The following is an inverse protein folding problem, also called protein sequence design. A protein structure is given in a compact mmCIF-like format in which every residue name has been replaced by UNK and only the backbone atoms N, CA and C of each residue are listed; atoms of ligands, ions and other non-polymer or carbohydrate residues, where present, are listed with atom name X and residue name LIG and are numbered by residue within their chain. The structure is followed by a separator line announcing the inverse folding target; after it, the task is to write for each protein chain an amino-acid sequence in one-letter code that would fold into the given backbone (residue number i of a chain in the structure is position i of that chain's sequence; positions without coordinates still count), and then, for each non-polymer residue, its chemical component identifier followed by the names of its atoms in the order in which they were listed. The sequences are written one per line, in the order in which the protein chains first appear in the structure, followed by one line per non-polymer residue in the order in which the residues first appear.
data_IF_801118491299
#
_entry.id   IF_801118491299
#
_cell.length_a   1.000
_cell.length_b   1.000
_cell.length_c   1.000
_cell.angle_alpha   90.00
_cell.angle_beta   90.00
_cell.angle_gamma   90.00
#
_symmetry.space_group_name_H-M   'P 1'
#
loop_
_entity.id
_entity.type
_entity.pdbx_description
1 polymer ?
#
# COMPACT_ATOMS: atom_id res chain seq x y z
N UNK A 1 17.78 -16.51 -17.49
CA UNK A 1 16.13 -15.78 -16.72
C UNK A 1 15.44 -16.63 -15.82
N UNK A 2 15.81 -16.81 -14.94
CA UNK A 2 15.16 -17.90 -13.87
C UNK A 2 13.56 -18.21 -14.26
N UNK A 3 13.07 -19.40 -14.60
CA UNK A 3 12.43 -20.35 -14.85
C UNK A 3 11.63 -20.35 -13.79
N UNK A 4 10.77 -19.46 -13.09
CA UNK A 4 9.53 -19.39 -12.46
C UNK A 4 8.42 -20.52 -12.16
N UNK A 5 8.63 -20.79 -13.10
CA UNK A 5 7.77 -22.32 -13.56
C UNK A 5 7.75 -22.46 -15.16
N UNK A 6 8.45 -23.39 -15.15
CA UNK A 6 8.45 -24.60 -16.52
C UNK A 6 7.86 -24.21 -18.00
N UNK A 7 6.14 -24.26 -17.29
CA UNK A 7 5.11 -23.97 -18.39
C UNK A 7 3.88 -23.59 -17.52
N UNK A 8 3.06 -22.08 -17.22
CA UNK A 8 2.64 -21.44 -17.22
C UNK A 8 1.35 -21.41 -18.13
N UNK A 9 -0.05 -22.05 -17.67
CA UNK A 9 -1.33 -21.71 -18.67
C UNK A 9 -1.47 -20.83 -19.18
N UNK A 10 -2.38 -21.17 -20.36
CA UNK A 10 -2.57 -19.47 -20.94
C UNK A 10 -3.89 -19.00 -19.60
N UNK A 11 -3.00 -17.54 -19.63
CA UNK A 11 -4.00 -16.55 -19.36
C UNK A 11 -3.57 -16.09 -17.44
N UNK A 12 -2.62 -17.36 -17.03
CA UNK A 12 -2.29 -17.63 -15.76
C UNK A 12 -0.98 -17.05 -15.60
N UNK A 13 -0.80 -15.68 -14.64
CA UNK A 13 0.21 -14.80 -14.16
C UNK A 13 0.50 -15.40 -13.04
N UNK A 14 1.98 -15.20 -12.88
CA UNK A 14 2.71 -15.57 -11.51
C UNK A 14 3.31 -14.61 -11.06
N UNK A 15 3.31 -13.87 -9.43
CA UNK A 15 4.11 -13.13 -9.23
C UNK A 15 5.24 -13.74 -7.97
N UNK A 16 5.96 -12.86 -8.30
CA UNK A 16 7.25 -13.65 -7.66
C UNK A 16 7.52 -12.51 -6.89
N UNK A 17 7.71 -12.26 -5.28
CA UNK A 17 7.82 -10.84 -4.39
C UNK A 17 8.95 -11.24 -3.74
N UNK A 18 10.26 -10.29 -4.58
CA UNK A 18 11.54 -10.58 -3.70
C UNK A 18 11.55 -9.84 -2.24
N UNK A 19 12.18 -10.09 -1.17
CA UNK A 19 12.76 -9.61 -0.21
C UNK A 19 13.65 -8.52 0.00
N UNK A 20 14.01 -8.64 -1.41
CA UNK A 20 14.61 -7.26 -2.02
C UNK A 20 13.58 -6.24 -2.62
N UNK A 21 12.97 -6.38 -2.59
CA UNK A 21 11.84 -5.25 -2.79
C UNK A 21 11.79 -4.90 -4.64
N UNK A 22 12.10 -5.98 -5.27
CA UNK A 22 11.68 -6.42 -6.73
C UNK A 22 10.35 -7.66 -6.82
N UNK A 23 9.90 -7.01 -7.66
CA UNK A 23 8.61 -7.84 -8.60
C UNK A 23 8.68 -8.80 -9.88
N UNK A 24 8.60 -9.75 -10.09
CA UNK A 24 8.68 -10.62 -11.12
C UNK A 24 7.33 -10.58 -11.45
N UNK A 25 6.74 -10.56 -12.74
CA UNK A 25 5.56 -11.45 -13.40
C UNK A 25 5.93 -12.44 -14.46
N UNK A 26 5.47 -13.51 -14.13
CA UNK A 26 5.77 -14.30 -15.01
C UNK A 26 4.41 -15.34 -16.20
N UNK A 27 4.45 -14.86 -16.87
CA UNK A 27 2.99 -15.68 -17.83
C UNK A 27 4.33 -17.03 -18.67
N UNK A 28 3.11 -17.70 -20.00
CA UNK A 28 3.62 -18.28 -20.60
C UNK A 28 5.13 -18.18 -21.57
N UNK A 29 5.45 -16.52 -21.48
CA UNK A 29 6.42 -16.26 -22.73
C UNK A 29 7.35 -15.94 -21.75
N UNK A 30 7.26 -15.87 -20.67
CA UNK A 30 8.24 -16.16 -19.38
C UNK A 30 8.16 -15.13 -18.51
N UNK A 31 9.36 -14.51 -17.44
CA UNK A 31 8.99 -13.58 -16.32
C UNK A 31 10.29 -12.88 -16.91
N UNK A 32 9.36 -11.09 -16.64
CA UNK A 32 10.39 -10.07 -16.25
C UNK A 32 9.63 -9.43 -15.09
N UNK A 33 10.52 -7.89 -14.99
CA UNK A 33 10.37 -7.12 -13.93
C UNK A 33 8.92 -6.55 -14.26
N UNK A 34 8.45 -6.54 -12.90
CA UNK A 34 7.61 -5.30 -12.88
C UNK A 34 7.89 -4.03 -12.02
N UNK A 35 8.28 -3.07 -12.84
CA UNK A 35 8.32 -2.31 -12.35
C UNK A 35 8.55 -0.79 -13.10
N UNK A 36 8.40 0.53 -12.71
CA UNK A 36 8.39 1.97 -13.56
C UNK A 36 9.40 1.86 -14.65
N UNK A 37 8.66 2.30 -15.98
CA UNK A 37 7.32 2.69 -16.36
C UNK A 37 6.52 1.55 -16.83
N UNK A 38 6.97 -0.10 -16.87
CA UNK A 38 5.94 -0.42 -17.10
C UNK A 38 5.62 -1.96 -16.34
N UNK A 39 4.47 -1.29 -16.34
CA UNK A 39 3.24 -2.45 -16.05
C UNK A 39 3.00 -1.73 -14.07
N UNK A 40 3.32 -0.55 -13.79
CA UNK A 40 3.58 -0.16 -12.61
C UNK A 40 2.75 1.22 -12.98
N UNK A 41 1.95 1.84 -12.10
CA UNK A 41 1.02 3.38 -12.10
C UNK A 41 1.80 4.09 -11.00
N UNK A 42 1.95 4.94 -11.05
CA UNK A 42 1.88 6.32 -9.90
C UNK A 42 0.32 5.88 -9.19
N UNK A 43 1.06 5.54 -7.36
CA UNK A 43 -0.25 5.32 -6.44
C UNK A 43 -0.84 6.50 -6.33
N UNK A 44 -0.68 6.73 -4.79
CA UNK A 44 -1.00 8.37 -4.35
C UNK A 44 0.12 9.19 -4.46
N UNK A 45 1.05 8.71 -3.51
CA UNK A 45 2.45 9.75 -3.59
C UNK A 45 2.84 9.28 -4.79
N UNK A 46 4.44 10.28 -5.08
CA UNK A 46 5.20 10.18 -5.53
C UNK A 46 6.23 9.03 -4.98
N UNK A 47 7.21 8.09 -5.81
CA UNK A 47 7.97 7.26 -5.35
C UNK A 47 7.08 5.96 -5.11
N UNK A 48 5.43 5.82 -4.79
CA UNK A 48 4.85 4.97 -4.67
C UNK A 48 4.24 4.11 -5.71
N UNK A 49 4.29 3.12 -6.06
CA UNK A 49 3.56 2.76 -7.37
C UNK A 49 2.39 1.17 -6.59
N UNK A 50 1.55 0.95 -7.78
CA UNK A 50 0.62 0.35 -8.06
C UNK A 50 0.12 -0.20 -9.59
N UNK A 51 0.52 -1.80 -9.58
CA UNK A 51 -0.15 -2.56 -9.94
C UNK A 51 -1.58 -3.09 -9.87
N UNK A 52 -2.33 -3.06 -10.98
CA UNK A 52 -3.79 -3.24 -10.10
C UNK A 52 -4.15 -4.64 -10.95
N UNK A 53 -4.49 -5.72 -9.66
CA UNK A 53 -4.48 -7.26 -10.36
C UNK A 53 -5.95 -7.51 -10.61
N UNK A 54 -7.32 -6.99 -9.87
CA UNK A 54 -8.31 -6.76 -10.69
C UNK A 54 -8.97 -5.51 -10.57
N UNK A 55 -9.81 -5.03 -11.70
CA UNK A 55 -10.48 -4.29 -12.14
C UNK A 55 -9.28 -3.14 -12.74
N UNK A 56 -9.69 -1.41 -12.58
CA UNK A 56 -8.58 -0.74 -13.68
C UNK A 56 -8.96 0.72 -12.48
N UNK A 57 -7.17 1.32 -12.80
CA UNK A 57 -7.37 2.49 -11.96
C UNK A 57 -8.16 3.51 -12.32
N UNK A 58 -9.29 3.36 -13.43
CA UNK A 58 -10.09 4.44 -13.88
C UNK A 58 -11.51 3.95 -12.63
N UNK A 59 -12.11 4.97 -12.45
CA UNK A 59 -13.43 4.64 -11.80
C UNK A 59 -14.57 4.77 -13.16
N UNK A 60 -15.18 3.62 -12.80
CA UNK A 60 -16.29 4.02 -14.19
C UNK A 60 -17.95 3.28 -13.30
N UNK A 61 -19.12 4.43 -13.76
CA UNK A 61 -19.84 4.24 -13.03
C UNK A 61 -20.90 2.65 -13.67
N UNK A 62 -20.22 1.77 -14.70
CA UNK A 62 -20.95 0.98 -15.15
C UNK A 62 -19.52 -0.08 -14.45
N UNK A 63 -18.98 0.02 -14.02
CA UNK A 63 -17.70 -0.99 -13.41
C UNK A 63 -17.53 -1.32 -11.78
N UNK A 64 -18.69 -1.83 -11.42
CA UNK A 64 -18.54 -1.63 -9.86
C UNK A 64 -17.34 -2.41 -9.28
N UNK A 65 -16.21 -3.54 -9.93
CA UNK A 65 -14.74 -3.44 -9.21
C UNK A 65 -13.69 -2.31 -9.88
N UNK A 66 -14.14 -1.40 -9.84
CA UNK A 66 -13.06 -0.35 -9.92
C UNK A 66 -11.94 -0.69 -9.15
N UNK A 67 -10.35 -0.85 -9.35
CA UNK A 67 -9.56 -1.02 -8.75
C UNK A 67 -9.13 -1.84 -7.40
N UNK A 68 -10.24 -2.88 -7.30
CA UNK A 68 -10.18 -3.62 -6.38
C UNK A 68 -9.20 -4.32 -5.60
N UNK A 69 -7.89 -4.91 -6.31
CA UNK A 69 -7.58 -5.20 -5.95
C UNK A 69 -6.06 -5.04 -6.50
N UNK A 70 -4.96 -4.94 -5.61
CA UNK A 70 -3.37 -3.77 -6.17
C UNK A 70 -2.15 -4.67 -5.83
N UNK A 71 -1.55 -4.52 -5.94
CA UNK A 71 0.06 -4.76 -5.61
C UNK A 71 0.65 -3.51 -5.61
N UNK A 72 0.97 -2.86 -4.42
CA UNK A 72 1.37 -1.70 -4.34
C UNK A 72 3.00 -2.19 -4.28
N UNK A 73 4.04 -0.95 -4.40
CA UNK A 73 4.84 -0.95 -3.57
C UNK A 73 5.60 0.78 -3.10
N UNK A 74 5.61 0.33 -1.87
CA UNK A 74 6.01 1.65 -1.01
C UNK A 74 7.46 1.83 -1.18
N UNK A 75 8.08 3.15 -1.31
CA UNK A 75 9.30 3.73 -1.53
C UNK A 75 9.85 3.43 0.18
N UNK A 76 11.43 2.81 0.36
CA UNK A 76 12.03 3.00 1.29
C UNK A 76 12.04 3.85 2.18
N UNK A 77 11.54 4.15 3.50
CA UNK A 77 11.52 4.82 4.55
C UNK A 77 10.83 6.31 4.37
N UNK A 78 9.69 5.57 3.58
CA UNK A 78 8.72 6.55 3.24
C UNK A 78 7.13 5.85 3.62
N UNK A 79 6.30 7.23 4.22
CA UNK A 79 5.08 6.49 3.75
C UNK A 79 3.95 7.38 2.74
N UNK A 80 2.89 7.21 3.17
CA UNK A 80 1.48 7.95 2.20
C UNK A 80 1.49 8.99 3.10
N UNK A 81 1.13 10.39 2.14
CA UNK A 81 0.57 10.96 3.12
C UNK A 81 -0.85 11.00 3.56
N UNK A 82 -0.84 11.43 4.96
CA UNK A 82 -2.01 11.22 5.72
C UNK A 82 -3.48 11.22 4.96
N UNK A 83 -4.19 10.15 4.68
CA UNK A 83 -5.64 10.40 3.89
C UNK A 83 -6.27 10.07 4.19
N UNK A 84 -7.74 9.82 3.70
CA UNK A 84 -8.68 8.79 4.10
C UNK A 84 -9.44 8.57 2.94
N UNK A 85 -10.35 6.88 3.24
CA UNK A 85 -11.01 6.84 1.63
C UNK A 85 -12.17 6.73 2.12
N UNK A 86 -13.00 7.08 1.54
CA UNK A 86 -14.41 7.05 1.33
C UNK A 86 -14.99 5.62 1.10
N UNK A 87 -14.44 4.45 0.97
CA UNK A 87 -14.90 3.44 1.54
C UNK A 87 -13.73 2.46 2.09
N UNK A 88 -14.11 1.27 2.33
CA UNK A 88 -13.52 0.21 3.76
C UNK A 88 -12.28 -0.16 2.96
N UNK A 89 -11.10 -0.31 3.22
CA UNK A 89 -9.70 -1.25 2.44
C UNK A 89 -9.15 -1.78 3.51
N UNK A 90 -8.82 -3.33 3.09
CA UNK A 90 -7.42 -3.89 3.61
C UNK A 90 -5.78 -3.39 3.11
N UNK A 91 -5.08 -3.41 3.57
CA UNK A 91 -3.36 -3.70 3.42
C UNK A 91 -3.40 -5.08 4.07
N UNK A 92 -2.37 -5.79 3.22
CA UNK A 92 -1.36 -6.61 3.84
C UNK A 92 -0.16 -6.55 3.00
N UNK A 93 0.82 -6.37 4.63
CA UNK A 93 2.07 -6.07 4.63
C UNK A 93 3.01 -7.22 4.58
N UNK A 94 4.04 -7.47 2.97
CA UNK A 94 4.86 -8.42 2.91
C UNK A 94 6.06 -7.38 3.48
N UNK A 95 6.38 -6.83 4.15
CA UNK A 95 7.46 -6.34 4.75
C UNK A 95 7.47 -5.78 5.99
N UNK A 96 8.13 -5.06 6.83
CA UNK A 96 7.93 -4.32 7.61
C UNK A 96 7.59 -3.15 7.42
N UNK A 97 6.20 -2.92 7.67
CA UNK A 97 5.54 -1.53 8.06
C UNK A 97 4.72 -0.84 9.36
N UNK A 98 4.06 0.39 8.76
CA UNK A 98 3.92 0.90 10.24
C UNK A 98 2.09 1.30 9.71
N UNK A 99 1.09 1.49 10.19
CA UNK A 99 0.22 2.23 9.56
C UNK A 99 -0.10 3.32 11.16
N UNK A 100 0.10 4.53 10.92
CA UNK A 100 -0.73 5.79 11.60
C UNK A 100 -2.19 5.98 11.25
N UNK A 101 -3.14 5.48 12.42
CA UNK A 101 -4.35 5.97 12.62
C UNK A 101 -4.70 6.86 13.57
N UNK A 102 -5.65 8.01 13.37
CA UNK A 102 -6.29 8.73 14.66
C UNK A 102 -7.17 7.91 15.01
N UNK A 103 -6.42 7.99 16.40
CA UNK A 103 -7.60 7.65 17.68
C UNK A 103 -8.43 8.62 18.18
N UNK A 104 -9.70 8.54 17.89
CA UNK A 104 -11.24 10.19 18.17
C UNK A 104 -11.21 10.01 19.42
N UNK A 105 -11.22 8.61 19.93
CA UNK A 105 -11.49 8.59 21.64
C UNK A 105 -10.68 8.92 22.49
N UNK A 106 -9.06 8.85 21.96
CA UNK A 106 -8.35 9.53 22.62
C UNK A 106 -7.37 10.59 22.42
N UNK A 107 -8.30 11.55 21.03
CA UNK A 107 -7.68 12.49 20.47
C UNK A 107 -5.80 12.85 20.14
N UNK A 108 -5.67 11.34 19.74
CA UNK A 108 -4.03 11.13 19.31
C UNK A 108 -3.90 10.36 18.03
N UNK A 109 -2.58 10.32 17.44
CA UNK A 109 -2.25 9.01 16.70
C UNK A 109 -1.86 7.90 17.40
N UNK A 110 -2.39 6.93 16.99
CA UNK A 110 -2.28 5.67 17.48
C UNK A 110 -1.32 4.81 16.07
N UNK A 111 0.34 4.26 16.37
CA UNK A 111 0.86 4.17 15.54
C UNK A 111 0.89 2.34 15.87
N UNK A 112 0.42 1.32 14.65
CA UNK A 112 0.40 0.37 14.98
C UNK A 112 1.75 -0.68 13.56
N UNK A 113 3.00 -1.53 14.54
CA UNK A 113 3.77 -1.94 13.62
C UNK A 113 3.28 -2.95 12.80
N UNK A 114 3.40 -3.78 11.70
CA UNK A 114 3.06 -4.51 10.87
C UNK A 114 3.77 -5.20 10.16
N UNK A 115 4.81 -5.74 10.83
CA UNK A 115 5.59 -7.17 10.20
C UNK A 115 4.66 -7.89 9.01
N UNK A 116 6.07 -8.24 8.15
CA UNK A 116 5.16 -9.01 7.45
C UNK A 116 4.61 -10.21 7.36
N UNK A 117 3.40 -10.65 7.24
CA UNK A 117 2.14 -10.91 7.04
C UNK A 117 1.27 -10.60 7.56
N UNK A 118 1.04 -9.40 8.50
CA UNK A 118 -0.25 -8.45 8.75
C UNK A 118 -0.52 -8.38 7.97
N UNK A 119 -2.08 -8.07 8.19
CA UNK A 119 -3.09 -7.76 7.53
C UNK A 119 -3.69 -6.30 8.25
N UNK A 120 -4.45 -5.60 8.29
CA UNK A 120 -5.34 -4.63 8.61
C UNK A 120 -6.51 -4.23 7.95
N UNK A 121 -7.65 -3.66 8.45
CA UNK A 121 -8.57 -3.41 7.99
C UNK A 121 -8.60 -2.16 8.61
N UNK A 122 -8.74 -0.95 7.36
CA UNK A 122 -8.87 0.57 7.65
C UNK A 122 -10.62 0.46 7.37
N UNK A 123 -11.55 1.12 8.38
CA UNK A 123 -13.01 1.29 7.98
C UNK A 123 -12.81 2.81 7.16
N UNK A 124 -13.99 3.25 6.81
CA UNK A 124 -14.61 4.36 5.89
C UNK A 124 -14.38 5.71 6.84
N UNK A 125 -13.45 6.96 6.21
CA UNK A 125 -13.28 7.73 6.50
C UNK A 125 -12.06 7.88 7.66
N UNK A 126 -11.27 6.46 8.01
CA UNK A 126 -10.58 6.70 9.17
C UNK A 126 -9.18 7.27 9.13
N UNK A 127 -9.24 8.54 9.25
CA UNK A 127 -7.72 9.05 9.04
C UNK A 127 -6.73 8.27 9.21
N UNK A 128 -5.70 7.89 8.14
CA UNK A 128 -4.50 6.88 7.98
C UNK A 128 -3.04 7.08 7.46
N UNK A 129 -2.12 7.06 7.69
CA UNK A 129 -1.03 7.16 6.49
C UNK A 129 -0.01 5.38 6.93
N UNK A 130 -0.19 5.05 6.01
CA UNK A 130 0.60 3.20 6.05
C UNK A 130 2.17 3.74 5.48
N UNK A 131 3.20 3.93 6.27
CA UNK A 131 4.46 3.29 5.81
C UNK A 131 5.69 2.16 5.60
N UNK A 132 6.20 2.29 5.09
CA UNK A 132 7.47 1.69 5.06
C UNK A 132 8.65 1.60 5.52
N UNK A 133 9.21 0.88 6.78
CA UNK A 133 9.87 1.17 8.38
C UNK A 133 10.98 0.55 7.16
N UNK A 134 11.07 -0.35 6.88
CA UNK A 134 12.43 -0.83 5.63
C UNK A 134 13.68 0.21 4.45
N UNK A 135 14.54 -0.32 4.56
CA UNK A 135 15.45 -0.03 3.59
C UNK A 135 15.50 -0.37 2.31
N UNK A 136 14.41 -1.25 2.22
CA UNK A 136 13.89 -1.74 0.52
C UNK A 136 12.71 -1.72 -0.14
N UNK A 137 12.26 -1.32 -0.87
CA UNK A 137 11.04 -1.40 -1.06
C UNK A 137 9.98 -2.13 -0.84
N UNK A 138 8.64 -1.88 -0.15
CA UNK A 138 8.08 -2.61 0.45
C UNK A 138 7.20 -3.04 -0.46
N UNK A 139 6.60 -4.38 -0.84
CA UNK A 139 5.16 -4.83 -1.47
C UNK A 139 4.14 -4.94 -0.34
N UNK A 140 2.95 -4.68 -1.02
CA UNK A 140 1.56 -4.70 -0.32
C UNK A 140 0.58 -5.13 -1.26
N UNK A 141 -0.08 -5.74 -0.43
CA UNK A 141 -1.80 -6.23 -1.19
C UNK A 141 -2.62 -5.36 -0.53
N UNK A 142 -3.31 -4.08 -1.31
CA UNK A 142 -4.16 -3.38 -0.41
C UNK A 142 -5.16 -3.80 -1.59
N UNK A 143 -6.41 -4.04 -0.79
CA UNK A 143 -7.77 -4.04 -1.51
C UNK A 143 -8.94 -2.65 -1.22
N UNK A 144 -9.82 -2.22 -2.05
CA UNK A 144 -10.67 -1.00 -1.62
C UNK A 144 -11.99 -1.74 -2.18
N UNK A 145 -13.01 -0.84 -1.47
CA UNK A 145 -14.40 -0.83 -1.99
C UNK A 145 -14.78 -0.25 -3.37
N UNK A 146 -14.88 -0.14 -4.09
CA UNK A 146 -15.66 0.87 -4.95
C UNK A 146 -15.25 1.71 -5.76
N UNK A 147 -13.78 2.56 -5.47
CA UNK A 147 -13.36 3.53 -5.84
C UNK A 147 -12.12 3.61 -6.63
N UNK A 148 -11.87 3.65 -8.14
CA UNK A 148 -10.53 3.80 -8.70
C UNK A 148 -9.81 5.25 -7.88
N UNK A 149 -8.51 4.82 -8.42
CA UNK A 149 -7.40 6.06 -8.00
C UNK A 149 -7.35 7.67 -8.45
N UNK A 150 -8.60 7.33 -9.53
CA UNK A 150 -9.03 8.77 -10.22
C UNK A 150 -10.15 9.41 -9.76
N UNK A 151 -10.77 8.56 -8.55
CA UNK A 151 -12.33 8.74 -7.81
C UNK A 151 -11.69 10.14 -6.54
N UNK A 152 -12.42 11.07 -6.29
CA UNK A 152 -12.21 12.03 -5.61
C UNK A 152 -12.38 11.46 -3.76
N UNK A 153 -13.36 10.50 -3.88
CA UNK A 153 -13.41 9.85 -2.49
C UNK A 153 -12.03 8.45 -2.24
N UNK A 154 -11.15 8.38 -3.37
CA UNK A 154 -9.81 7.60 -2.98
C UNK A 154 -9.01 7.86 -2.13
N UNK A 155 -8.74 9.33 -2.11
CA UNK A 155 -7.92 9.53 -1.10
C UNK A 155 -8.09 11.10 -0.95
N UNK A 156 -8.70 11.32 0.06
CA UNK A 156 -9.23 12.45 0.86
C UNK A 156 -7.80 12.87 1.89
N UNK A 157 -7.11 13.87 1.32
CA UNK A 157 -6.47 14.16 1.99
C UNK A 157 -6.76 15.41 2.93
N UNK A 158 -5.62 15.64 4.12
CA UNK A 158 -6.12 17.57 4.76
C UNK A 158 -6.78 18.24 3.94
N UNK A 159 -5.87 18.59 3.12
CA UNK A 159 -6.26 19.85 1.82
C UNK A 159 -7.28 19.60 1.32
N UNK A 160 -8.30 18.41 0.74
CA UNK A 160 -9.05 18.26 -0.14
C UNK A 160 -10.87 18.29 1.52
N UNK A 161 -10.27 17.76 2.11
CA UNK A 161 -11.37 17.67 3.44
C UNK A 161 -11.56 19.34 3.81
N UNK A 162 -10.47 19.99 4.06
CA UNK A 162 -10.34 21.28 4.06
C UNK A 162 -11.36 22.02 3.16
N UNK A 163 -11.31 21.65 1.57
CA UNK A 163 -11.93 22.60 0.86
C UNK A 163 -13.30 21.75 0.80
N UNK A 164 -13.37 20.65 1.12
CA UNK A 164 -15.08 20.13 1.25
C UNK A 164 -15.79 20.70 2.40
N UNK A 165 -14.94 21.09 3.73
CA UNK A 165 -15.79 21.47 4.67
C UNK A 165 -16.27 23.15 4.47
N UNK A 166 -16.28 23.67 3.65
CA UNK A 166 -17.07 25.40 3.00
C UNK A 166 -17.86 24.85 2.94
N UNK A 167 -18.67 23.59 2.26
CA UNK A 167 -20.21 23.17 1.77
C UNK A 167 -20.36 22.18 2.67
N UNK A 168 -19.98 21.42 3.35
CA UNK A 168 -20.32 20.46 4.20
C UNK A 168 -19.30 20.15 4.91
N UNK A 169 -19.89 21.10 6.40
CA UNK A 169 -18.85 21.71 7.83
C UNK A 169 -18.47 19.77 8.30
N UNK A 170 -19.30 19.02 8.09
CA UNK A 170 -18.69 17.40 8.84
C UNK A 170 -17.51 17.20 8.65
N UNK A 171 -16.55 17.55 7.54
CA UNK A 171 -15.52 17.60 7.14
C UNK A 171 -14.46 18.28 7.65
N UNK A 172 -14.75 19.05 8.51
CA UNK A 172 -13.58 19.65 9.53
C UNK A 172 -13.00 19.04 10.33
N UNK A 173 -13.46 18.33 10.94
CA UNK A 173 -13.13 17.19 12.07
C UNK A 173 -11.97 16.43 11.24
N UNK A 174 -12.40 15.49 10.24
CA UNK A 174 -11.77 14.89 8.96
C UNK A 174 -9.77 15.49 9.12
N UNK A 175 -10.66 16.70 8.30
CA UNK A 175 -9.12 17.77 8.06
C UNK A 175 -8.40 17.93 9.24
N UNK A 176 -8.69 18.03 10.54
CA UNK A 176 -8.17 18.43 11.55
C UNK A 176 -7.77 17.50 12.23
N UNK A 177 -7.67 15.89 11.80
CA UNK A 177 -7.36 14.91 12.28
C UNK A 177 -6.27 14.17 11.41
N UNK A 178 -6.24 14.48 10.13
CA UNK A 178 -5.72 14.47 8.58
C UNK A 178 -3.82 14.97 9.06
N UNK A 179 -4.59 16.43 9.87
CA UNK A 179 -3.52 17.58 9.83
C UNK A 179 -2.64 17.04 11.01
N UNK A 180 -2.98 16.19 12.12
CA UNK A 180 -2.19 16.03 12.91
C UNK A 180 -1.71 14.89 13.31
N UNK A 181 -2.13 13.82 12.58
CA UNK A 181 -1.56 12.49 11.81
C UNK A 181 -0.35 13.12 10.82
N UNK A 182 -0.61 13.69 10.16
CA UNK A 182 1.11 14.33 9.60
C UNK A 182 1.96 14.90 10.23
N UNK A 183 1.45 16.19 11.70
CA UNK A 183 2.22 16.97 12.31
C UNK A 183 3.11 16.05 13.40
N UNK A 184 2.17 14.41 13.72
CA UNK A 184 2.73 13.72 14.59
C UNK A 184 3.74 12.65 14.06
N UNK A 185 3.04 12.19 12.89
CA UNK A 185 4.01 11.49 11.79
C UNK A 185 5.23 11.89 10.49
N UNK A 186 5.43 13.36 10.92
CA UNK A 186 6.12 14.07 10.04
C UNK A 186 7.62 13.75 9.67
N UNK A 187 7.76 12.59 10.70
CA UNK A 187 9.20 12.66 10.54
C UNK A 187 9.72 10.95 9.90
N UNK A 188 8.79 10.42 9.51
CA UNK A 188 8.25 9.49 8.70
C UNK A 188 8.02 7.96 9.42
N UNK A 189 8.23 6.60 9.18
CA UNK A 189 7.70 5.86 9.48
C UNK A 189 9.21 5.39 10.78
N UNK A 190 8.81 4.79 11.70
CA UNK A 190 10.04 4.33 12.56
C UNK A 190 10.89 3.54 12.18
N UNK A 191 12.02 3.32 12.77
CA UNK A 191 13.45 2.84 12.08
C UNK A 191 13.01 1.61 12.86
N UNK A 192 13.62 -0.24 12.08
CA UNK A 192 13.59 -1.36 12.66
C UNK A 192 13.91 -1.73 13.91
N UNK A 193 14.06 -1.99 15.05
CA UNK A 193 14.64 -2.41 16.09
C UNK A 193 15.61 -3.84 15.53
N UNK A 194 16.04 -3.49 16.75
CA UNK A 194 17.29 -5.19 16.82
C UNK A 194 16.72 -5.92 16.14
N UNK A 195 15.84 -6.46 16.82
CA UNK A 195 14.84 -8.11 16.32
C UNK A 195 14.32 -8.26 14.98
N UNK A 196 14.15 -6.45 14.81
CA UNK A 196 12.98 -7.12 13.56
C UNK A 196 14.36 -6.82 12.19
N UNK A 197 15.14 -6.45 12.53
CA UNK A 197 16.60 -6.57 11.39
C UNK A 197 17.17 -8.03 11.25
N UNK A 198 16.68 -8.67 12.62
CA UNK A 198 17.37 -10.07 12.69
C UNK A 198 16.66 -10.50 11.98
N UNK A 199 15.17 -10.61 11.60
CA UNK A 199 14.12 -11.59 11.30
C UNK A 199 13.58 -11.13 9.80
N UNK A 200 13.96 -9.78 9.84
CA UNK A 200 14.42 -9.54 7.90
C UNK A 200 15.42 -10.56 7.47
N UNK A 201 16.49 -10.46 7.78
CA UNK A 201 17.78 -11.18 7.39
C UNK A 201 17.34 -12.66 7.44
N UNK A 202 16.86 -13.08 8.35
CA UNK A 202 16.17 -14.95 8.32
C UNK A 202 15.61 -15.03 7.33
N UNK A 203 14.31 -14.05 7.48
CA UNK A 203 13.36 -14.42 5.86
C UNK A 203 14.31 -14.22 4.54
N UNK A 204 15.14 -13.00 4.37
CA UNK A 204 15.82 -13.06 3.16
C UNK A 204 16.43 -14.37 3.13
N UNK A 205 17.01 -14.71 4.26
CA UNK A 205 17.60 -16.36 3.81
C UNK A 205 16.64 -17.42 3.80
N UNK A 206 15.53 -17.59 3.78
CA UNK A 206 14.63 -18.38 3.72
C UNK A 206 14.07 -18.44 2.31
N UNK A 207 13.74 -16.88 1.46
CA UNK A 207 13.28 -16.85 0.74
C UNK A 207 14.04 -17.14 -0.74
N UNK A 208 16.00 -17.10 -0.35
CA UNK A 208 16.91 -17.59 -1.37
C UNK A 208 16.83 -18.96 -1.33
N UNK A 209 16.11 -19.72 -0.33
CA UNK A 209 16.28 -21.16 -0.11
C UNK A 209 15.03 -21.88 -1.06
N UNK A 210 14.27 -21.08 -0.49
CA UNK A 210 12.68 -21.50 -1.19
C UNK A 210 12.40 -21.17 -2.51
N UNK A 211 13.05 -20.29 -3.08
CA UNK A 211 13.21 -19.66 -4.74
C UNK A 211 13.31 -21.21 -5.62
N UNK A 212 12.91 -21.61 -6.57
CA UNK A 212 12.79 -22.52 -7.47
C UNK A 212 14.15 -22.08 -8.64
N UNK A 213 14.92 -23.13 -8.47
CA UNK A 213 16.03 -22.60 -9.69
C UNK A 213 15.71 -22.79 -10.69
#
# INVERSE_FOLDING_TARGET
MARLCPQLPEGVRLYALGADGRALVADREGARELGPPDGMRRFIDEGQFAHYLVGDAATSPGRPSNATYKLGVVAPRSAFTPHAHGGEHIVLSLGHAECGLWDAAQGRAASIALPPGLMIRIPELMPHSFGNRGRRPLHILAANTGYGIDHDDYAITARDAEQRAAAAPEFGPLAAALRSLGREGGAGPGALRIRERLAARLRDLATTLERPR
#
